data_IF_787593181278
#
_entry.id   IF_787593181278
#
_cell.length_a   1.000
_cell.length_b   1.000
_cell.length_c   1.000
_cell.angle_alpha   90.00
_cell.angle_beta   90.00
_cell.angle_gamma   90.00
#
_symmetry.space_group_name_H-M   'P 1'
#
loop_
_entity.id
_entity.type
_entity.pdbx_description
1 polymer ?
#
# COMPACT_ATOMS: atom_id res chain seq x y z
N UNK A 1 6.24 22.97 -17.88
CA UNK A 1 4.66 22.12 -18.23
C UNK A 1 5.29 20.89 -18.36
N UNK A 2 4.46 19.91 -17.41
CA UNK A 2 5.00 18.36 -17.49
C UNK A 2 4.60 17.54 -18.53
N UNK A 3 5.70 16.69 -19.33
CA UNK A 3 4.89 16.05 -20.73
C UNK A 3 3.82 14.84 -20.43
N UNK A 4 4.22 14.55 -19.39
CA UNK A 4 3.46 12.88 -18.81
C UNK A 4 3.43 12.81 -17.10
N UNK A 5 2.89 12.00 -16.51
CA UNK A 5 3.06 11.50 -15.24
C UNK A 5 2.44 10.37 -14.88
N UNK A 6 3.45 9.80 -14.35
CA UNK A 6 2.86 8.56 -13.27
C UNK A 6 1.75 8.79 -12.61
N UNK A 7 0.69 7.89 -12.33
CA UNK A 7 -0.46 8.02 -10.67
C UNK A 7 0.61 8.18 -9.90
N UNK A 8 -0.03 8.55 -8.48
CA UNK A 8 0.71 8.68 -7.58
C UNK A 8 0.86 7.51 -6.76
N UNK A 9 1.73 6.80 -6.56
CA UNK A 9 1.98 5.63 -5.31
C UNK A 9 2.75 6.31 -4.20
N UNK A 10 2.20 5.80 -2.84
CA UNK A 10 3.13 6.00 -2.13
C UNK A 10 3.09 7.70 -1.56
N UNK A 11 2.23 8.51 -2.21
CA UNK A 11 2.61 9.84 -1.68
C UNK A 11 3.48 10.64 -2.40
N UNK A 12 3.80 9.83 -3.54
CA UNK A 12 4.91 10.41 -4.95
C UNK A 12 4.21 10.25 -6.07
N UNK A 13 4.72 10.64 -6.84
CA UNK A 13 4.53 10.19 -8.50
C UNK A 13 5.60 10.68 -9.37
N UNK A 14 6.05 10.15 -10.42
CA UNK A 14 7.37 10.31 -11.63
C UNK A 14 6.23 11.42 -12.06
N UNK A 15 7.15 12.15 -12.99
CA UNK A 15 6.86 13.26 -13.74
C UNK A 15 8.09 13.68 -14.71
N UNK A 16 7.34 13.70 -15.87
CA UNK A 16 8.15 13.70 -17.09
C UNK A 16 8.39 15.30 -17.77
N UNK A 17 9.21 15.93 -17.63
CA UNK A 17 9.45 17.14 -18.44
C UNK A 17 10.97 17.21 -19.78
N UNK A 18 10.65 18.15 -20.69
CA UNK A 18 10.94 17.80 -22.03
C UNK A 18 10.72 17.11 -22.70
N UNK A 19 11.37 16.40 -23.72
CA UNK A 19 11.06 16.02 -25.00
C UNK A 19 10.84 14.66 -24.82
N UNK A 20 9.76 14.01 -24.88
CA UNK A 20 9.55 12.67 -24.66
C UNK A 20 8.78 11.98 -26.12
N UNK A 21 8.66 11.00 -26.38
CA UNK A 21 8.17 10.42 -27.41
C UNK A 21 7.47 9.21 -26.47
N UNK A 22 5.95 8.59 -27.30
CA UNK A 22 5.44 7.81 -26.60
C UNK A 22 5.49 6.65 -27.61
N UNK A 23 6.29 5.56 -27.24
CA UNK A 23 6.90 4.20 -28.03
C UNK A 23 5.99 2.93 -27.34
N UNK A 24 5.71 2.02 -28.93
CA UNK A 24 4.82 0.82 -28.27
C UNK A 24 6.14 -0.19 -28.26
N UNK A 25 5.85 -0.99 -27.44
CA UNK A 25 7.06 -2.38 -27.40
C UNK A 25 6.47 -3.08 -28.66
N UNK A 26 7.55 -3.39 -28.70
CA UNK A 26 7.41 -4.37 -30.52
C UNK A 26 6.53 -5.77 -29.74
N UNK A 27 5.66 -6.38 -30.27
CA UNK A 27 4.52 -7.56 -29.61
C UNK A 27 3.82 -7.44 -28.51
N UNK A 28 3.72 -5.85 -28.05
CA UNK A 28 2.82 -5.70 -26.50
C UNK A 28 1.69 -4.58 -26.58
N UNK A 29 1.29 -5.08 -25.83
CA UNK A 29 -0.32 -4.02 -25.48
C UNK A 29 0.04 -3.09 -24.62
N UNK A 30 1.37 -2.66 -24.60
CA UNK A 30 1.83 -1.42 -23.56
C UNK A 30 2.57 -0.44 -23.96
N UNK A 31 2.57 1.05 -24.45
CA UNK A 31 3.31 1.82 -24.73
C UNK A 31 4.29 2.14 -23.01
N UNK A 32 5.35 2.46 -23.97
CA UNK A 32 6.56 3.62 -23.23
C UNK A 32 6.96 4.62 -23.70
N UNK A 33 7.04 5.42 -22.47
CA UNK A 33 7.75 6.88 -22.85
C UNK A 33 9.41 6.90 -23.34
N UNK A 34 9.69 7.38 -24.11
CA UNK A 34 11.57 7.10 -24.47
C UNK A 34 11.84 8.72 -24.66
N UNK A 35 13.07 8.98 -24.39
CA UNK A 35 13.60 10.37 -24.50
C UNK A 35 13.91 10.04 -25.42
N UNK A 36 13.69 11.48 -26.65
CA UNK A 36 14.20 11.76 -27.57
C UNK A 36 15.57 12.65 -27.67
N UNK A 37 15.86 12.86 -26.32
CA UNK A 37 16.83 13.80 -26.34
C UNK A 37 16.77 14.31 -24.78
N UNK A 38 18.74 15.19 -24.79
CA UNK A 38 18.78 15.26 -23.16
C UNK A 38 18.01 16.27 -22.45
N UNK A 39 17.05 16.83 -23.58
CA UNK A 39 16.22 17.81 -22.22
C UNK A 39 15.28 16.81 -21.61
N UNK A 40 15.05 15.97 -22.10
CA UNK A 40 13.97 14.70 -21.33
C UNK A 40 14.58 14.50 -20.15
N UNK A 41 13.60 14.77 -18.99
CA UNK A 41 14.23 14.63 -17.66
C UNK A 41 13.03 13.87 -16.78
N UNK A 42 13.13 12.93 -16.12
CA UNK A 42 12.17 12.97 -15.00
C UNK A 42 12.67 13.02 -13.83
N UNK A 43 11.46 13.90 -12.68
CA UNK A 43 11.27 14.07 -11.81
C UNK A 43 10.39 13.29 -11.13
N UNK A 44 10.93 13.19 -9.06
CA UNK A 44 9.06 12.71 -8.31
C UNK A 44 9.08 14.05 -7.70
N UNK A 45 8.04 14.04 -7.89
CA UNK A 45 6.75 15.10 -6.98
C UNK A 45 6.48 14.38 -5.83
N UNK A 46 5.90 15.19 -4.49
CA UNK A 46 4.78 15.02 -3.75
C UNK A 46 3.77 15.42 -4.27
N UNK A 47 2.50 14.79 -3.32
CA UNK A 47 1.23 15.23 -3.04
C UNK A 47 0.73 17.05 -3.69
N UNK A 48 1.79 17.87 -3.24
CA UNK A 48 2.25 19.32 -3.74
C UNK A 48 2.16 20.04 -4.97
N UNK A 49 2.82 18.76 -5.64
CA UNK A 49 3.44 19.19 -7.00
C UNK A 49 4.77 19.94 -7.01
N UNK A 50 5.46 19.71 -5.54
CA UNK A 50 6.40 19.77 -5.19
C UNK A 50 7.85 18.85 -5.79
N UNK A 51 9.34 19.24 -6.57
CA UNK A 51 9.74 18.16 -6.54
C UNK A 51 10.88 18.04 -5.35
N UNK A 52 10.71 16.41 -4.96
CA UNK A 52 11.99 16.22 -4.32
C UNK A 52 12.97 15.57 -4.27
N UNK A 53 13.95 15.59 -4.04
CA UNK A 53 15.39 15.10 -4.63
C UNK A 53 15.36 13.81 -3.65
N UNK A 54 15.31 12.61 -4.37
CA UNK A 54 16.21 11.63 -4.11
C UNK A 54 17.52 11.53 -3.00
N UNK A 55 17.75 10.97 -2.32
CA UNK A 55 19.36 10.42 -1.80
C UNK A 55 19.78 9.45 -1.80
N UNK A 56 21.46 8.84 -2.14
CA UNK A 56 21.86 7.80 -1.82
C UNK A 56 21.40 6.57 -1.09
N UNK A 57 21.48 7.04 0.27
CA UNK A 57 20.93 6.73 1.78
C UNK A 57 19.49 7.50 2.36
N UNK A 58 19.48 6.22 2.65
CA UNK A 58 17.98 6.64 3.95
C UNK A 58 18.16 7.49 5.00
N UNK A 59 18.06 8.61 5.53
CA UNK A 59 17.89 9.51 6.08
C UNK A 59 17.33 9.12 7.87
N UNK A 60 15.91 8.58 7.78
CA UNK A 60 15.32 7.97 8.26
C UNK A 60 14.98 6.56 7.97
N UNK A 61 14.75 5.76 9.13
CA UNK A 61 14.05 4.26 9.10
C UNK A 61 13.07 4.11 7.66
N UNK A 62 11.62 4.64 7.96
CA UNK A 62 10.55 5.15 7.43
C UNK A 62 10.96 5.62 5.87
N UNK A 63 12.11 6.14 5.73
CA UNK A 63 12.40 6.77 4.07
C UNK A 63 12.46 5.76 3.23
N UNK A 64 11.55 5.63 2.06
CA UNK A 64 11.03 4.94 0.70
C UNK A 64 11.91 5.07 0.01
N UNK A 65 12.02 3.68 -1.09
CA UNK A 65 13.15 3.70 -1.98
C UNK A 65 12.32 3.62 -3.01
N UNK A 66 12.22 4.95 -4.14
CA UNK A 66 11.67 5.08 -5.88
C UNK A 66 12.70 4.93 -6.98
N UNK A 67 12.87 4.49 -7.38
CA UNK A 67 13.59 4.71 -8.71
C UNK A 67 15.31 4.13 -8.61
N UNK A 68 15.83 3.81 -7.12
CA UNK A 68 16.88 3.76 -6.81
C UNK A 68 17.31 4.47 -5.78
N UNK A 69 16.80 5.80 -5.55
CA UNK A 69 17.08 6.92 -4.65
C UNK A 69 15.75 6.98 -3.15
N UNK A 70 16.09 7.18 -2.26
CA UNK A 70 15.36 7.46 -1.21
C UNK A 70 14.79 8.76 -0.70
N UNK A 71 13.67 8.08 -0.36
CA UNK A 71 12.81 9.91 -0.43
C UNK A 71 12.18 9.82 1.44
N UNK A 72 11.65 11.18 1.64
CA UNK A 72 10.94 11.01 2.96
C UNK A 72 10.02 10.09 2.89
N UNK A 73 9.51 9.48 4.10
CA UNK A 73 8.19 9.33 4.50
C UNK A 73 6.93 10.00 4.17
N UNK A 74 5.88 10.48 2.97
CA UNK A 74 5.41 11.35 2.98
C UNK A 74 4.58 11.69 3.72
N UNK A 75 3.81 10.35 4.64
CA UNK A 75 2.64 10.68 4.92
C UNK A 75 2.78 10.89 6.59
N UNK A 76 1.70 11.96 7.10
CA UNK A 76 1.83 12.40 8.67
C UNK A 76 0.64 12.42 8.83
N UNK A 77 0.74 11.85 10.42
CA UNK A 77 -0.63 11.61 10.99
C UNK A 77 -1.85 12.70 11.94
N UNK A 78 -1.97 12.76 12.18
CA UNK A 78 -2.61 13.10 13.69
C UNK A 78 -2.68 12.60 14.67
N UNK A 79 -3.02 12.74 16.14
CA UNK A 79 -2.76 11.50 16.88
C UNK A 79 -4.37 10.54 16.90
N UNK A 80 -5.11 11.45 16.23
CA UNK A 80 -6.78 10.22 15.78
C UNK A 80 -6.20 9.00 15.16
N UNK A 81 -5.48 9.78 13.78
CA UNK A 81 -4.99 8.73 12.38
C UNK A 81 -4.11 7.88 12.77
N UNK A 82 -3.23 8.36 14.01
CA UNK A 82 -1.75 7.50 14.37
C UNK A 82 -2.95 6.23 15.11
N UNK A 83 -3.62 6.58 15.68
CA UNK A 83 -4.24 5.75 16.44
C UNK A 83 -4.84 4.55 15.38
N UNK A 84 -5.58 4.88 14.84
CA UNK A 84 -6.24 4.34 13.38
C UNK A 84 -5.13 3.41 12.96
N UNK A 85 -4.08 3.72 12.55
CA UNK A 85 -3.02 3.12 12.05
C UNK A 85 -2.58 2.18 12.76
N UNK A 86 -2.00 2.63 13.65
CA UNK A 86 -1.20 1.64 15.04
C UNK A 86 -2.23 0.93 15.47
N UNK A 87 -3.56 0.69 15.57
CA UNK A 87 -4.67 -0.77 15.47
C UNK A 87 -4.21 -1.75 14.53
N UNK A 88 -4.07 -1.12 12.61
CA UNK A 88 -3.78 -2.22 11.58
C UNK A 88 -3.00 -2.54 11.69
N UNK A 89 -1.37 -1.58 12.18
CA UNK A 89 0.02 -2.35 12.41
C UNK A 89 -0.03 -3.30 13.29
N UNK A 90 -0.61 -2.95 14.30
CA UNK A 90 -0.04 -4.39 15.93
C UNK A 90 -1.48 -5.55 15.19
N UNK A 91 -2.08 -5.40 14.45
CA UNK A 91 -2.77 -6.97 13.98
C UNK A 91 -2.41 -7.53 13.11
N UNK A 92 -1.94 -8.66 13.67
CA UNK A 92 -0.69 -9.73 13.22
C UNK A 92 -1.33 -10.63 12.11
N UNK A 93 -2.17 -10.56 12.19
CA UNK A 93 -3.84 -11.10 11.05
C UNK A 93 -3.49 -10.31 9.23
N UNK A 94 -3.52 -8.96 9.87
CA UNK A 94 -3.25 -8.42 8.57
C UNK A 94 -1.77 -8.90 7.47
N UNK A 95 -0.84 -9.08 8.60
CA UNK A 95 0.19 -9.34 8.05
C UNK A 95 0.44 -10.50 7.48
N UNK A 96 -0.18 -11.22 7.76
CA UNK A 96 -0.24 -13.22 7.71
C UNK A 96 -1.07 -13.14 6.33
N UNK A 97 -2.09 -12.40 6.31
CA UNK A 97 -3.19 -12.45 5.32
C UNK A 97 -2.53 -11.87 4.10
N UNK A 98 -1.66 -10.74 4.12
CA UNK A 98 -1.22 -9.82 2.88
C UNK A 98 0.34 -10.91 2.38
N UNK A 99 0.49 -12.19 2.78
CA UNK A 99 1.44 -13.01 2.64
C UNK A 99 1.46 -14.37 2.26
N UNK A 100 0.48 -15.07 2.70
CA UNK A 100 0.32 -16.39 3.30
C UNK A 100 0.09 -17.47 1.66
N UNK A 101 -0.61 -16.32 0.19
CA UNK A 101 -0.56 -16.95 -0.80
C UNK A 101 0.59 -16.65 -1.55
N UNK A 102 1.46 -15.71 -1.08
CA UNK A 102 2.98 -15.28 -2.04
C UNK A 102 3.69 -16.41 -2.19
N UNK A 103 4.20 -16.87 -3.35
CA UNK A 103 5.00 -17.88 -3.93
C UNK A 103 6.33 -17.66 -3.35
N UNK A 104 6.78 -16.52 -2.82
CA UNK A 104 8.23 -16.25 -1.96
C UNK A 104 7.91 -15.89 -0.66
N UNK A 105 8.80 -16.40 0.05
CA UNK A 105 8.90 -16.20 1.74
C UNK A 105 8.80 -15.16 2.02
N UNK A 106 8.50 -14.61 3.44
CA UNK A 106 8.33 -13.47 3.83
C UNK A 106 9.52 -12.87 4.17
N UNK A 107 11.02 -13.34 4.27
CA UNK A 107 11.76 -12.74 4.75
C UNK A 107 12.79 -11.32 4.22
N UNK A 108 12.60 -10.56 5.12
CA UNK A 108 12.61 -9.37 5.32
C UNK A 108 11.47 -8.13 4.72
N UNK A 109 10.47 -8.34 4.54
CA UNK A 109 9.26 -7.95 3.82
C UNK A 109 8.37 -7.72 5.05
N UNK A 110 7.54 -6.31 5.09
CA UNK A 110 6.31 -6.01 6.28
C UNK A 110 5.59 -4.92 5.28
N UNK A 111 4.55 -5.28 6.49
CA UNK A 111 3.12 -4.28 5.96
C UNK A 111 3.32 -2.96 7.05
N UNK A 112 3.03 -1.95 6.20
CA UNK A 112 2.31 -0.79 6.88
C UNK A 112 1.23 -0.08 6.81
N UNK A 113 0.11 0.37 7.20
CA UNK A 113 -0.75 1.19 6.89
C UNK A 113 -0.56 2.57 7.03
N UNK A 114 -0.85 3.61 6.33
CA UNK A 114 -1.42 4.88 6.24
C UNK A 114 -2.65 5.31 5.56
N UNK A 115 -2.95 7.00 6.75
CA UNK A 115 -4.12 7.16 6.12
C UNK A 115 -3.62 8.06 4.77
N UNK A 116 -4.08 7.67 3.57
CA UNK A 116 -4.00 8.55 2.27
C UNK A 116 -4.84 9.60 2.16
N UNK A 117 -6.28 9.96 2.91
CA UNK A 117 -6.92 10.60 2.35
C UNK A 117 -7.67 10.74 3.66
N UNK A 118 -8.63 12.03 3.94
CA UNK A 118 -9.08 12.15 5.14
C UNK A 118 -10.79 11.97 4.82
N UNK A 119 -11.85 12.18 5.55
CA UNK A 119 -13.43 12.54 5.13
C UNK A 119 -13.36 13.62 4.40
N UNK A 120 -14.50 13.44 3.55
CA UNK A 120 -14.83 14.47 2.38
C UNK A 120 -16.28 14.91 2.31
N UNK A 121 -17.04 15.60 1.93
CA UNK A 121 -18.32 16.13 1.30
C UNK A 121 -18.65 14.56 0.56
N UNK A 122 -17.87 14.01 -0.11
CA UNK A 122 -17.92 12.62 -0.97
C UNK A 122 -17.82 11.30 -0.60
N UNK A 123 -16.32 11.44 -0.31
CA UNK A 123 -16.26 10.37 0.43
C UNK A 123 -16.11 10.30 1.73
N UNK A 124 -17.40 9.97 3.07
CA UNK A 124 -17.07 10.23 4.12
C UNK A 124 -16.16 9.54 4.86
N UNK A 125 -15.63 8.96 4.77
CA UNK A 125 -14.36 7.30 5.66
C UNK A 125 -13.26 8.11 5.30
N UNK A 126 -12.00 7.68 6.05
CA UNK A 126 -10.89 7.86 5.77
C UNK A 126 -10.70 7.26 4.82
N UNK A 127 -9.58 7.01 4.05
CA UNK A 127 -8.71 6.18 3.30
C UNK A 127 -7.54 5.57 4.09
N UNK A 128 -7.72 4.12 4.24
CA UNK A 128 -6.37 3.61 4.53
C UNK A 128 -5.70 3.19 3.35
N UNK A 129 -4.50 3.19 2.75
CA UNK A 129 -3.53 2.66 2.27
C UNK A 129 -3.01 1.40 2.64
N UNK A 130 -2.58 0.24 2.58
CA UNK A 130 -1.81 -0.78 2.84
C UNK A 130 -0.31 -0.77 1.31
N UNK A 131 0.72 -0.83 2.66
CA UNK A 131 2.16 -0.99 1.90
C UNK A 131 2.48 -1.94 2.43
N UNK A 132 3.52 -2.70 1.52
CA UNK A 132 3.95 -3.76 1.50
C UNK A 132 5.60 -3.59 1.39
N UNK A 133 6.72 -3.71 2.07
CA UNK A 133 7.87 -2.99 1.91
C UNK A 133 8.77 -4.44 1.72
N UNK A 134 9.67 -4.27 0.46
CA UNK A 134 10.66 -5.48 0.68
C UNK A 134 11.77 -4.58 1.79
N UNK A 135 12.91 -5.52 1.66
CA UNK A 135 14.39 -5.12 2.50
C UNK A 135 15.03 -3.82 2.27
N UNK A 136 14.77 -2.96 1.16
CA UNK A 136 15.13 -2.54 0.76
C UNK A 136 14.19 -0.58 0.48
N UNK A 137 13.15 -1.26 1.46
CA UNK A 137 12.43 -0.08 1.65
C UNK A 137 11.03 0.35 0.40
N UNK A 138 11.31 -0.66 -1.08
CA UNK A 138 10.65 -0.25 -2.18
C UNK A 138 9.02 -0.53 -1.78
N UNK A 139 8.46 0.74 -1.69
CA UNK A 139 7.05 0.83 -1.56
C UNK A 139 5.92 -0.21 -2.63
N UNK A 140 4.66 -1.50 -2.51
CA UNK A 140 4.28 -1.99 -3.14
C UNK A 140 3.15 -1.75 -2.75
N UNK A 141 2.09 -0.66 -3.21
CA UNK A 141 0.34 -1.27 -2.51
C UNK A 141 -0.18 -2.11 -2.15
N UNK A 142 -0.47 -2.99 -1.40
CA UNK A 142 -1.45 -4.20 -1.17
C UNK A 142 -3.15 -3.87 -1.82
N UNK A 143 -3.69 -4.03 -2.74
CA UNK A 143 -4.62 -3.29 -3.55
C UNK A 143 -6.19 -3.72 -2.63
N UNK A 144 -6.00 -4.94 -1.95
CA UNK A 144 -6.84 -6.07 -1.03
C UNK A 144 -7.13 -5.08 0.63
N UNK A 145 -6.26 -5.06 0.91
CA UNK A 145 -5.68 -4.49 2.56
C UNK A 145 -5.94 -3.19 2.10
N UNK A 146 -6.02 -2.44 0.87
CA UNK A 146 -5.86 -0.98 0.84
C UNK A 146 -7.59 -0.49 0.74
N UNK A 147 -8.72 -1.76 0.57
CA UNK A 147 -10.34 -1.95 0.74
C UNK A 147 -10.15 -1.55 2.32
N UNK A 148 -9.73 -1.26 3.27
CA UNK A 148 -9.64 -1.12 4.23
C UNK A 148 -10.44 0.54 4.62
N UNK A 149 -11.36 1.02 5.30
CA UNK A 149 -11.46 2.34 5.49
C UNK A 149 -11.76 2.69 6.86
N UNK A 150 -11.94 3.48 7.87
CA UNK A 150 -11.97 3.96 8.84
C UNK A 150 -13.63 4.98 8.74
N UNK A 151 -14.00 4.76 9.85
CA UNK A 151 -15.46 5.96 10.03
C UNK A 151 -14.62 7.15 10.75
N UNK A 152 -15.58 8.45 11.24
CA UNK A 152 -14.84 9.60 12.01
C UNK A 152 -15.26 9.18 13.72
N UNK A 153 -15.44 7.72 14.34
CA UNK A 153 -15.39 7.57 15.14
C UNK A 153 -13.72 6.65 15.72
N UNK A 154 -13.31 5.94 14.17
CA UNK A 154 -12.51 5.40 13.96
C UNK A 154 -12.75 3.95 14.04
N UNK A 155 -14.00 3.77 13.45
CA UNK A 155 -14.43 2.44 13.52
C UNK A 155 -13.75 1.71 12.08
N UNK A 156 -13.11 0.46 12.23
CA UNK A 156 -12.69 -0.15 10.86
C UNK A 156 -14.15 -0.73 10.06
N UNK A 157 -13.74 -0.74 8.66
CA UNK A 157 -14.71 -1.54 7.92
C UNK A 157 -13.55 -2.02 6.68
N UNK A 158 -13.93 -3.34 6.21
CA UNK A 158 -13.45 -3.54 4.75
C UNK A 158 -14.65 -3.16 3.60
N UNK A 159 -14.61 -2.35 2.02
CA UNK A 159 -15.38 -2.39 1.36
C UNK A 159 -14.78 -3.19 0.17
N UNK A 160 -15.54 -4.01 -0.50
CA UNK A 160 -14.80 -5.02 -1.94
C UNK A 160 -14.89 -3.81 -2.97
N UNK A 161 -14.68 -4.47 -3.81
CA UNK A 161 -14.06 -3.19 -5.27
C UNK A 161 -15.77 -3.63 -5.87
N UNK A 162 -15.84 -2.25 -5.90
CA UNK A 162 -17.52 -2.23 -6.75
C UNK A 162 -18.53 -2.03 -5.94
N UNK A 163 -18.29 -2.45 -4.80
CA UNK A 163 -19.20 -2.37 -3.46
C UNK A 163 -19.54 -0.86 -2.64
N UNK A 164 -20.91 -0.95 -2.90
CA UNK A 164 -20.71 0.24 -1.55
C UNK A 164 -21.21 -0.21 0.21
N UNK A 165 -21.34 -1.81 0.02
CA UNK A 165 -21.71 -2.20 1.37
C UNK A 165 -20.57 -2.67 2.34
N UNK A 166 -20.55 -2.01 3.80
CA UNK A 166 -19.34 -2.52 4.09
C UNK A 166 -19.42 -3.26 5.22
N UNK A 167 -18.27 -4.03 5.20
CA UNK A 167 -18.08 -5.17 6.33
C UNK A 167 -17.61 -4.78 7.09
N UNK A 168 -17.59 -4.65 8.71
CA UNK A 168 -16.90 -4.59 9.86
C UNK A 168 -16.03 -5.41 9.76
N UNK A 169 -14.36 -4.57 9.99
CA UNK A 169 -13.27 -5.50 9.58
C UNK A 169 -12.72 -6.23 10.76
N UNK A 170 -13.53 -7.06 11.66
CA UNK A 170 -13.45 -7.51 12.69
C UNK A 170 -14.37 -9.43 11.98
N UNK A 171 -15.36 -8.97 11.36
CA UNK A 171 -16.16 -10.12 10.51
C UNK A 171 -15.44 -10.32 9.22
N UNK A 172 -14.83 -9.60 8.56
CA UNK A 172 -14.27 -9.68 7.10
C UNK A 172 -12.73 -10.29 7.70
N UNK A 173 -11.82 -10.02 8.19
CA UNK A 173 -10.67 -10.26 9.11
C UNK A 173 -10.90 -12.31 9.68
N UNK A 174 -12.32 -12.21 10.40
CA UNK A 174 -12.74 -14.12 10.78
C UNK A 174 -12.85 -14.69 9.49
N UNK A 175 -13.42 -14.20 8.18
CA UNK A 175 -13.91 -14.81 7.34
C UNK A 175 -12.73 -15.37 5.98
N UNK A 176 -12.04 -14.01 5.93
CA UNK A 176 -10.91 -13.76 5.10
C UNK A 176 -9.72 -15.08 6.20
N UNK A 177 -9.91 -14.88 7.12
CA UNK A 177 -9.07 -15.99 8.04
C UNK A 177 -9.54 -17.52 8.17
N UNK A 178 -10.88 -17.79 7.96
CA UNK A 178 -11.49 -19.05 7.61
C UNK A 178 -11.10 -19.51 6.01
N UNK A 179 -11.33 -18.59 4.87
CA UNK A 179 -10.77 -19.21 3.84
C UNK A 179 -9.35 -18.95 3.70
N UNK A 180 -8.27 -18.70 4.21
CA UNK A 180 -6.69 -18.75 4.32
C UNK A 180 -6.80 -19.90 4.87
N UNK A 181 -7.54 -20.61 5.73
CA UNK A 181 -7.08 -21.96 6.82
C UNK A 181 -8.01 -23.11 5.53
N UNK A 182 -8.20 -22.78 4.73
CA UNK A 182 -8.96 -23.51 3.73
C UNK A 182 -8.26 -24.21 2.37
N UNK A 183 -7.87 -22.33 2.22
CA UNK A 183 -6.82 -22.80 0.93
C UNK A 183 -5.43 -22.97 1.36
N UNK A 184 -4.96 -23.26 2.66
CA UNK A 184 -3.47 -23.67 3.32
C UNK A 184 -3.74 -25.10 3.51
N UNK A 185 -5.16 -26.11 4.01
CA UNK A 185 -5.08 -26.98 3.86
C UNK A 185 -5.45 -27.84 2.07
N UNK A 186 -5.49 -26.94 1.29
CA UNK A 186 -5.38 -27.56 -0.31
C UNK A 186 -3.74 -26.89 -0.71
N UNK A 187 -3.34 -26.58 -0.05
CA UNK A 187 -2.09 -26.01 -0.83
C UNK A 187 -0.97 -26.22 -0.26
N UNK A 188 -0.32 -27.55 0.65
CA UNK A 188 0.20 -27.35 1.68
C UNK A 188 1.62 -27.29 1.46
N UNK A 189 2.34 -27.22 0.16
CA UNK A 189 3.87 -26.51 -0.41
C UNK A 189 3.83 -25.15 -0.23
N UNK A 190 3.20 -23.88 0.49
CA UNK A 190 2.88 -22.33 0.41
C UNK A 190 4.08 -22.38 1.69
N UNK A 191 5.03 -21.15 1.25
CA UNK A 191 5.62 -20.74 1.85
C UNK A 191 5.66 -20.08 3.59
N UNK A 192 4.76 -19.06 3.49
CA UNK A 192 3.93 -18.54 4.29
C UNK A 192 2.71 -18.78 5.32
N UNK A 193 3.10 -20.03 5.71
CA UNK A 193 1.86 -20.55 6.51
C UNK A 193 1.83 -20.00 7.52
N UNK A 194 0.96 -20.05 8.22
CA UNK A 194 0.76 -19.42 9.90
C UNK A 194 -0.20 -20.29 10.54
N UNK A 195 -0.38 -19.90 12.03
CA UNK A 195 -1.84 -20.52 13.04
C UNK A 195 -2.63 -19.72 12.85
N UNK A 196 -3.52 -19.93 11.79
CA UNK A 196 -4.80 -19.31 11.67
C UNK A 196 -5.69 -19.29 13.26
N UNK A 197 -5.62 -20.95 13.81
CA UNK A 197 -6.31 -20.23 15.00
C UNK A 197 -5.78 -19.61 16.60
N UNK A 198 -4.30 -19.37 16.20
CA UNK A 198 -3.48 -18.58 17.53
C UNK A 198 -4.31 -17.18 16.40
N UNK A 199 -4.30 -16.46 15.46
CA UNK A 199 -4.81 -15.56 14.89
C UNK A 199 -6.15 -15.22 15.09
N UNK A 200 -7.30 -16.03 14.99
CA UNK A 200 -8.67 -15.63 15.15
C UNK A 200 -8.76 -15.86 17.22
N UNK A 201 -7.68 -16.46 17.75
CA UNK A 201 -7.79 -15.70 19.41
C UNK A 201 -7.09 -14.54 19.39
N UNK A 202 -6.05 -14.13 18.68
CA UNK A 202 -5.59 -12.46 19.33
C UNK A 202 -6.48 -11.59 18.21
N UNK A 203 -7.10 -11.83 17.48
CA UNK A 203 -8.20 -10.53 17.31
C UNK A 203 -8.17 -9.63 18.45
N UNK A 204 -8.38 -8.44 17.81
CA UNK A 204 -8.54 -7.38 18.78
C UNK A 204 -9.82 -7.42 19.27
N UNK A 205 -10.22 -7.59 21.14
CA UNK A 205 -11.69 -7.77 21.42
C UNK A 205 -11.47 -5.95 21.47
N UNK A 206 -10.83 -4.86 21.44
CA UNK A 206 -11.62 -3.53 21.67
C UNK A 206 -11.16 -2.75 20.57
N UNK A 207 -11.79 -3.82 18.95
CA UNK A 207 -12.33 -3.09 17.79
C UNK A 207 -13.77 -2.96 17.97
N UNK A 208 -14.69 -2.80 19.47
CA UNK A 208 -15.96 -2.88 19.74
C UNK A 208 -16.29 -1.82 20.19
#
# INVERSE_FOLDING_TARGET
QYAAADPFSHGYATVYTGNWRTKWVDGGEHAVLDAVDASAQTHVINQRGEIVTGRAQPLAPQDVKIGGRYYPYPFTHNPFEQHIVAKLNATAALGDLAYYDDGRPRDGRSLAFAITARPSRVEPYYRVSAYEYDRERQPYRNEELSRIVADRDGRLYYRAWGENTLIPLKTWLRDALHEARTDMVQHRDGLNRFDVERRLRELPLQWF
#
